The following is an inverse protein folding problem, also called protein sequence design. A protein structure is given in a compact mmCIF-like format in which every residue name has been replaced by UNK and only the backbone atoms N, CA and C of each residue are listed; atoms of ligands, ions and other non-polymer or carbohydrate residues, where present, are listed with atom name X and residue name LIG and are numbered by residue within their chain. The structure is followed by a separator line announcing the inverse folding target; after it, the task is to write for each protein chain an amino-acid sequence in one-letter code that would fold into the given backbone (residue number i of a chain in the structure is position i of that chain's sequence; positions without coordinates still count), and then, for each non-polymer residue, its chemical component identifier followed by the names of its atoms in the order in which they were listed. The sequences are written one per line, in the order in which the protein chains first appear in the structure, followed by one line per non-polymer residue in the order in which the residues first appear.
data_IF_819778740300
#
_entry.id   IF_819778740300
#
_cell.length_a   1.000
_cell.length_b   1.000
_cell.length_c   1.000
_cell.angle_alpha   90.00
_cell.angle_beta   90.00
_cell.angle_gamma   90.00
#
_symmetry.space_group_name_H-M   'P 1'
#
loop_
_entity.id
_entity.type
_entity.pdbx_description
1 polymer ?
#
# COMPACT_ATOMS: atom_id res chain seq x y z
N UNK A 1 -7.38 -16.25 0.91
CA UNK A 1 -6.86 -15.15 1.86
C UNK A 1 -8.29 -14.56 2.28
N UNK A 2 -7.97 -13.50 3.82
CA UNK A 2 -9.10 -13.06 4.71
C UNK A 2 -9.97 -12.27 3.62
N UNK A 3 -9.69 -11.82 2.56
CA UNK A 3 -10.87 -11.24 1.82
C UNK A 3 -11.38 -11.93 0.96
N UNK A 4 -10.98 -12.78 0.37
CA UNK A 4 -11.48 -14.39 -0.63
C UNK A 4 -12.52 -15.21 0.58
N UNK A 5 -11.60 -15.20 1.45
CA UNK A 5 -12.71 -15.96 2.41
C UNK A 5 -14.28 -14.98 2.56
N UNK A 6 -14.04 -13.74 2.95
CA UNK A 6 -15.21 -12.90 3.17
C UNK A 6 -16.10 -12.84 1.73
N UNK A 7 -15.86 -13.23 0.38
CA UNK A 7 -16.44 -13.00 -0.59
C UNK A 7 -17.22 -14.41 -0.33
N UNK A 8 -16.39 -15.21 -0.10
CA UNK A 8 -17.16 -16.42 -0.45
C UNK A 8 -18.67 -16.51 0.37
N UNK A 9 -18.07 -16.17 2.00
CA UNK A 9 -19.13 -16.19 3.10
C UNK A 9 -20.74 -15.28 2.84
N UNK A 10 -20.29 -14.26 2.02
CA UNK A 10 -21.63 -13.66 1.01
C UNK A 10 -21.62 -13.98 -0.14
N UNK A 11 -20.90 -14.28 -1.38
CA UNK A 11 -21.83 -14.62 -2.23
C UNK A 11 -21.87 -16.36 -2.20
N UNK A 12 -21.35 -16.93 -1.52
CA UNK A 12 -21.69 -18.61 -1.98
C UNK A 12 -20.84 -19.26 -2.89
N UNK A 13 -19.60 -18.32 -3.10
CA UNK A 13 -18.81 -19.19 -4.06
C UNK A 13 -17.49 -18.16 -3.88
N UNK A 14 -16.42 -19.09 -4.19
CA UNK A 14 -15.13 -18.86 -4.17
C UNK A 14 -14.60 -18.20 -5.71
N UNK A 15 -14.25 -16.96 -5.20
CA UNK A 15 -13.49 -16.74 -6.16
C UNK A 15 -12.47 -15.86 -5.68
N UNK A 16 -11.62 -15.57 -7.01
CA UNK A 16 -10.02 -14.68 -6.89
C UNK A 16 -10.33 -13.26 -6.59
N UNK A 17 -9.13 -13.10 -5.92
CA UNK A 17 -9.39 -11.63 -5.35
C UNK A 17 -7.99 -11.11 -5.51
N UNK A 18 -7.59 -9.68 -6.66
CA UNK A 18 -6.73 -9.57 -7.49
C UNK A 18 -6.27 -7.70 -6.73
N UNK A 19 -5.21 -7.64 -6.40
CA UNK A 19 -5.18 -6.23 -5.93
C UNK A 19 -4.05 -5.63 -6.82
N UNK A 20 -4.39 -4.45 -6.52
CA UNK A 20 -3.62 -3.20 -7.37
C UNK A 20 -2.12 -3.29 -7.14
N UNK A 21 -1.70 -3.65 -5.72
CA UNK A 21 0.30 -4.30 -5.84
C UNK A 21 0.11 -5.32 -4.27
N UNK A 22 1.45 -5.63 -4.34
CA UNK A 22 1.55 -6.78 -3.17
C UNK A 22 2.04 -6.06 -2.08
N UNK A 23 1.69 -5.99 -1.03
CA UNK A 23 2.45 -5.79 -0.06
C UNK A 23 2.97 -6.54 0.77
N UNK A 24 4.23 -6.18 1.30
CA UNK A 24 5.34 -7.54 2.34
C UNK A 24 4.92 -8.03 3.37
N UNK A 25 5.04 -8.78 4.30
CA UNK A 25 4.86 -8.80 5.73
C UNK A 25 4.84 -7.71 6.83
N UNK A 26 4.04 -6.98 7.34
CA UNK A 26 3.97 -5.70 8.38
C UNK A 26 3.47 -4.84 7.64
N UNK A 27 3.37 -4.51 6.57
CA UNK A 27 3.43 -3.38 5.47
C UNK A 27 2.47 -3.02 5.46
N UNK A 28 1.76 -1.89 5.40
CA UNK A 28 0.26 -1.36 5.94
C UNK A 28 -0.46 -0.86 4.79
N UNK A 29 -1.61 -0.66 4.23
CA UNK A 29 -2.31 -0.12 3.44
C UNK A 29 -3.28 1.32 3.34
N UNK A 30 -3.50 2.23 3.32
CA UNK A 30 -4.39 3.08 3.42
C UNK A 30 -5.66 3.08 2.10
N UNK A 31 -5.03 2.57 1.03
CA UNK A 31 -5.84 2.91 0.34
C UNK A 31 -5.29 1.16 -1.24
N UNK A 32 -5.84 0.46 -0.57
CA UNK A 32 -5.58 -0.63 -1.55
C UNK A 32 -6.87 -0.99 -2.08
N UNK A 33 -6.45 -1.29 -3.48
CA UNK A 33 -7.35 -1.36 -4.81
C UNK A 33 -7.22 -3.05 -4.73
N UNK A 34 -8.83 -3.91 -4.70
CA UNK A 34 -8.62 -5.01 -5.09
C UNK A 34 -10.43 -5.43 -6.39
N UNK A 35 -10.18 -6.15 -6.97
CA UNK A 35 -11.37 -6.49 -7.69
C UNK A 35 -11.52 -7.84 -7.61
N UNK A 36 -12.56 -8.39 -8.04
CA UNK A 36 -13.18 -9.63 -8.12
C UNK A 36 -14.34 -9.49 -8.45
N UNK A 37 -14.53 -10.89 -9.43
CA UNK A 37 -16.35 -10.98 -10.34
C UNK A 37 -16.66 -11.97 -9.25
N UNK A 38 -17.96 -11.81 -9.34
CA UNK A 38 -19.16 -12.62 -8.86
C UNK A 38 -21.15 -12.16 -9.68
N UNK A 39 -21.23 -13.61 -9.70
CA UNK A 39 -22.15 -13.44 -9.88
C UNK A 39 -23.27 -13.02 -9.88
N UNK A 40 -23.46 -13.36 -8.37
CA UNK A 40 -24.65 -12.08 -7.36
C UNK A 40 -24.32 -11.12 -7.81
N UNK A 41 -25.65 -10.10 -7.95
CA UNK A 41 -25.79 -8.95 -7.73
C UNK A 41 -26.05 -7.95 -6.49
N UNK A 42 -25.05 -7.41 -5.94
CA UNK A 42 -25.18 -6.76 -4.69
C UNK A 42 -25.41 -5.12 -5.13
N UNK A 43 -25.96 -4.01 -4.07
CA UNK A 43 -25.75 -2.92 -3.99
C UNK A 43 -24.26 -2.70 -3.79
N UNK A 44 -23.41 -1.77 -4.22
CA UNK A 44 -22.10 -1.49 -3.99
C UNK A 44 -22.13 -1.31 -2.23
N UNK A 45 -22.83 -0.57 -1.34
CA UNK A 45 -22.83 -0.55 0.04
C UNK A 45 -22.89 -2.08 0.67
N UNK A 46 -23.92 -2.68 0.30
CA UNK A 46 -24.31 -4.08 0.96
C UNK A 46 -23.39 -4.86 1.08
N UNK A 47 -22.39 -4.95 -0.22
CA UNK A 47 -21.63 -5.78 -0.53
C UNK A 47 -20.37 -5.17 0.71
N UNK A 48 -20.01 -4.18 0.63
CA UNK A 48 -18.89 -3.33 1.29
C UNK A 48 -19.33 -3.43 2.92
N UNK A 49 -20.54 -2.92 3.29
CA UNK A 49 -21.03 -3.59 4.45
C UNK A 49 -20.86 -5.06 4.88
N UNK A 50 -21.29 -5.98 4.10
CA UNK A 50 -21.24 -7.64 4.45
C UNK A 50 -20.45 -8.30 4.38
N UNK A 51 -18.93 -7.06 3.36
CA UNK A 51 -17.80 -8.18 3.37
C UNK A 51 -17.16 -8.05 4.74
N UNK A 52 -16.93 -6.42 5.28
CA UNK A 52 -16.81 -5.92 6.88
C UNK A 52 -17.65 -6.78 7.90
N UNK A 53 -18.39 -7.02 7.73
CA UNK A 53 -18.93 -8.34 8.73
C UNK A 53 -18.39 -9.67 8.82
N UNK A 54 -18.38 -10.14 7.76
CA UNK A 54 -17.03 -11.31 7.90
C UNK A 54 -16.01 -11.45 8.07
N UNK A 55 -15.69 -10.05 7.33
CA UNK A 55 -13.40 -10.01 8.06
C UNK A 55 -13.17 -9.77 9.30
N UNK A 56 -14.30 -9.41 10.61
CA UNK A 56 -14.28 -9.26 11.61
C UNK A 56 -13.47 -10.60 12.23
N UNK A 57 -12.41 -10.87 12.71
CA UNK A 57 -11.49 -10.19 13.23
C UNK A 57 -10.45 -9.56 12.85
N UNK A 58 -10.13 -10.07 11.48
CA UNK A 58 -8.93 -9.32 10.93
C UNK A 58 -9.22 -7.55 10.96
N UNK A 59 -7.63 -7.38 10.89
CA UNK A 59 -7.78 -5.62 11.22
C UNK A 59 -7.63 -5.38 9.79
N UNK A 60 -8.99 -5.48 8.87
CA UNK A 60 -8.86 -5.15 7.74
C UNK A 60 -10.45 -4.53 7.62
N UNK A 61 -10.54 -3.17 6.79
CA UNK A 61 -11.97 -2.50 6.27
C UNK A 61 -11.83 -2.01 5.03
N UNK A 62 -12.92 -2.64 4.25
CA UNK A 62 -13.49 -2.35 2.77
C UNK A 62 -13.99 -1.14 3.29
N UNK A 63 -13.36 0.17 2.44
CA UNK A 63 -13.72 1.00 2.85
C UNK A 63 -14.85 1.85 1.88
N UNK A 64 -14.97 1.38 0.61
CA UNK A 64 -16.10 1.49 -0.33
C UNK A 64 -15.89 0.23 -1.39
N UNK A 65 -16.88 0.08 -2.35
CA UNK A 65 -17.13 -1.08 -3.11
C UNK A 65 -17.64 0.14 -4.37
N UNK A 66 -17.69 -0.44 -5.24
CA UNK A 66 -18.36 0.05 -6.56
C UNK A 66 -18.35 -1.07 -7.52
N UNK A 67 -19.14 -0.84 -9.05
CA UNK A 67 -19.49 -1.81 -9.98
C UNK A 67 -18.23 -0.87 -11.05
N UNK A 68 -17.93 -1.90 -11.53
CA UNK A 68 -16.57 -1.50 -12.88
C UNK A 68 -16.88 -1.81 -13.84
N UNK A 69 -16.49 -1.30 -15.21
CA UNK A 69 -16.40 -2.57 -16.84
C UNK A 69 -15.86 -3.43 -16.65
N UNK A 70 -16.17 -4.43 -17.21
CA UNK A 70 -15.50 -5.78 -17.36
C UNK A 70 -13.70 -5.81 -17.91
N UNK A 71 -13.51 -4.65 -18.37
CA UNK A 71 -12.39 -4.37 -18.51
C UNK A 71 -11.54 -4.07 -17.54
N UNK A 72 -11.64 -3.80 -16.53
CA UNK A 72 -11.01 -3.27 -15.48
C UNK A 72 -10.27 -4.49 -14.24
N UNK A 73 -8.84 -3.84 -14.46
CA UNK A 73 -8.00 -4.70 -13.72
C UNK A 73 -7.37 -4.17 -12.68
N UNK A 74 -7.56 -4.08 -10.94
CA UNK A 74 -7.12 -3.36 -10.36
C UNK A 74 -5.58 -3.11 -10.11
N UNK A 75 -5.16 -3.95 -10.79
CA UNK A 75 -3.16 -4.22 -10.97
C UNK A 75 -3.17 -3.32 -12.34
N UNK A 76 -3.26 -3.42 -13.40
CA UNK A 76 -2.79 -3.19 -14.96
C UNK A 76 -3.95 -1.95 -15.19
N UNK A 77 -5.20 -1.70 -14.33
CA UNK A 77 -5.33 -0.40 -14.61
C UNK A 77 -4.62 0.92 -14.09
N UNK A 78 -4.03 0.61 -12.76
CA UNK A 78 -3.49 1.38 -11.53
C UNK A 78 -2.58 2.21 -12.53
N UNK A 79 -2.17 3.58 -12.55
CA UNK A 79 -1.29 4.33 -13.38
C UNK A 79 -0.38 4.67 -12.52
N UNK A 80 -0.50 4.49 -10.86
CA UNK A 80 0.49 5.52 -10.06
C UNK A 80 0.42 4.67 -8.32
N UNK A 81 0.96 4.07 -7.41
CA UNK A 81 0.96 4.11 -6.28
C UNK A 81 1.92 5.03 -5.43
N UNK A 82 0.79 4.98 -4.62
CA UNK A 82 1.60 6.10 -3.19
C UNK A 82 1.95 5.38 -2.31
N UNK A 83 3.39 5.58 -1.77
CA UNK A 83 3.56 4.90 -0.22
C UNK A 83 3.78 6.26 0.77
N UNK A 84 3.66 5.95 2.06
CA UNK A 84 4.38 6.63 2.84
C UNK A 84 5.19 6.14 3.83
N UNK A 85 6.44 6.05 4.04
CA UNK A 85 6.95 5.84 5.18
C UNK A 85 7.20 6.46 6.80
N UNK A 86 7.05 6.31 7.81
CA UNK A 86 6.73 6.84 9.04
C UNK A 86 7.77 6.80 9.92
N UNK A 87 8.98 7.39 10.19
CA UNK A 87 10.00 7.49 10.83
C UNK A 87 9.24 8.74 12.40
N UNK A 88 9.74 8.01 13.36
CA UNK A 88 9.65 8.67 14.54
C UNK A 88 10.86 8.78 14.82
N UNK A 89 11.40 9.93 14.74
CA UNK A 89 12.81 10.26 15.47
C UNK A 89 12.93 10.59 16.96
N UNK A 90 12.57 10.03 17.95
CA UNK A 90 12.87 10.42 19.16
C UNK A 90 13.75 9.27 19.68
N UNK A 91 14.32 9.47 21.11
CA UNK A 91 14.87 8.61 21.73
C UNK A 91 13.87 7.73 22.57
N UNK A 92 12.87 8.46 22.86
CA UNK A 92 11.48 7.79 23.71
C UNK A 92 11.15 6.70 23.05
N UNK A 93 10.73 5.55 23.71
CA UNK A 93 10.23 4.24 23.18
C UNK A 93 8.58 5.25 22.25
N UNK A 94 8.24 4.10 21.43
CA UNK A 94 6.91 4.45 21.19
C UNK A 94 5.44 3.69 21.56
N UNK A 95 4.44 4.37 22.49
CA UNK A 95 3.74 3.64 23.09
C UNK A 95 2.39 3.61 21.98
N UNK A 96 1.89 4.42 21.39
CA UNK A 96 0.61 4.39 20.59
C UNK A 96 1.04 4.11 18.89
N UNK A 97 2.19 4.42 18.12
CA UNK A 97 2.67 3.98 17.09
C UNK A 97 3.56 2.68 17.34
N UNK A 98 3.48 2.24 18.12
CA UNK A 98 4.47 0.64 18.06
C UNK A 98 3.89 -0.14 17.07
N UNK A 99 4.52 -0.98 15.84
CA UNK A 99 4.45 -1.67 14.45
C UNK A 99 3.92 -0.70 13.33
N UNK A 100 3.79 1.07 14.05
CA UNK A 100 3.41 1.71 12.39
C UNK A 100 3.94 3.12 12.17
N UNK A 101 4.98 3.01 12.96
CA UNK A 101 6.49 3.94 12.73
C UNK A 101 7.58 3.33 12.82
N UNK A 102 8.41 4.15 12.12
CA UNK A 102 9.83 3.02 12.41
C UNK A 102 10.33 4.21 13.61
N UNK A 103 11.27 3.63 14.88
CA UNK A 103 11.71 4.66 15.86
C UNK A 103 12.74 5.08 15.18
N UNK A 104 13.66 6.03 15.49
CA UNK A 104 15.01 5.85 15.26
C UNK A 104 15.32 7.05 16.38
N UNK A 105 16.61 6.59 17.35
CA UNK A 105 16.80 7.28 18.39
C UNK A 105 17.69 8.26 17.99
N UNK A 106 18.74 8.14 17.15
CA UNK A 106 19.44 9.15 16.34
C UNK A 106 19.09 10.16 15.43
N UNK A 107 19.55 11.39 15.34
CA UNK A 107 18.87 12.31 15.22
C UNK A 107 19.31 12.35 13.37
N UNK A 108 18.38 12.09 13.01
CA UNK A 108 18.35 12.39 11.18
C UNK A 108 18.12 13.88 10.33
N UNK A 109 19.25 14.13 9.93
CA UNK A 109 19.45 15.30 9.04
C UNK A 109 18.64 15.16 7.79
N UNK A 110 17.10 15.80 7.87
CA UNK A 110 16.32 15.96 7.05
C UNK A 110 16.28 16.80 5.90
N UNK A 111 17.36 17.49 5.74
CA UNK A 111 17.68 18.30 4.74
C UNK A 111 18.71 17.33 3.84
N UNK A 112 19.60 17.16 4.51
CA UNK A 112 20.58 15.91 3.92
C UNK A 112 19.58 14.83 3.27
N UNK A 113 18.90 14.25 3.92
CA UNK A 113 18.26 13.10 2.86
C UNK A 113 17.21 13.65 2.40
N UNK A 114 16.67 14.71 2.23
CA UNK A 114 15.82 15.37 1.02
C UNK A 114 16.64 15.87 -0.25
N UNK A 115 18.28 16.07 0.00
CA UNK A 115 19.05 16.49 -0.99
C UNK A 115 19.46 15.33 -2.02
N UNK A 116 19.70 13.80 -0.58
CA UNK A 116 19.71 13.01 -1.47
C UNK A 116 18.79 12.36 -1.96
N UNK A 117 17.67 12.02 -1.53
CA UNK A 117 16.16 11.52 -2.18
C UNK A 117 15.91 12.08 -3.53
N UNK A 118 16.42 13.68 -3.94
CA UNK A 118 16.09 14.19 -4.97
C UNK A 118 16.96 13.65 -5.96
N UNK A 119 17.78 13.12 -5.83
CA UNK A 119 19.00 12.17 -6.65
C UNK A 119 18.11 10.65 -7.54
N UNK A 120 17.03 10.79 -7.07
CA UNK A 120 16.76 9.40 -7.18
C UNK A 120 15.07 9.53 -8.11
N UNK A 121 14.78 10.80 -8.50
CA UNK A 121 13.87 11.35 -9.10
C UNK A 121 14.12 10.82 -10.67
N UNK A 122 13.16 10.57 -11.42
CA UNK A 122 12.96 10.22 -12.70
C UNK A 122 13.27 9.00 -12.70
N UNK A 123 14.14 8.48 -13.94
CA UNK A 123 14.29 7.03 -14.59
C UNK A 123 15.48 6.46 -14.45
N UNK A 124 15.94 5.87 -13.29
CA UNK A 124 16.78 4.90 -12.94
C UNK A 124 16.73 3.30 -12.97
N UNK A 125 18.10 2.89 -12.92
CA UNK A 125 18.38 1.72 -12.61
C UNK A 125 18.60 1.62 -10.75
N UNK A 126 17.48 0.73 -10.56
CA UNK A 126 16.82 0.59 -9.29
C UNK A 126 17.91 -0.83 -8.62
N UNK A 127 19.06 -1.17 -9.38
CA UNK A 127 19.01 -2.79 -8.96
C UNK A 127 19.61 -2.72 -7.43
N UNK A 128 20.14 -1.80 -6.76
CA UNK A 128 20.83 -1.67 -5.48
C UNK A 128 19.73 -1.22 -4.87
N UNK A 129 18.35 -1.18 -5.12
CA UNK A 129 17.55 -0.53 -3.86
C UNK A 129 16.09 -1.89 -3.75
N UNK A 130 16.80 -2.79 -5.24
CA UNK A 130 15.97 -4.45 -5.37
C UNK A 130 16.35 -5.30 -4.84
N UNK A 131 14.95 -6.21 -3.50
CA UNK A 131 15.14 -7.30 -3.03
C UNK A 131 15.71 -8.64 -3.76
N UNK A 132 16.55 -9.26 -3.44
CA UNK A 132 17.07 -10.46 -4.72
C UNK A 132 16.14 -11.46 -4.79
N UNK A 133 14.68 -11.61 -3.86
CA UNK A 133 13.54 -12.60 -4.52
C UNK A 133 12.70 -11.62 -5.48
N UNK A 134 13.07 -10.21 -5.69
CA UNK A 134 12.25 -9.32 -6.62
C UNK A 134 11.81 -10.22 -7.97
N UNK A 135 10.68 -10.31 -8.66
CA UNK A 135 10.27 -11.12 -9.82
C UNK A 135 9.99 -9.87 -11.32
N UNK A 136 10.44 -9.03 -10.96
CA UNK A 136 10.19 -7.40 -11.56
C UNK A 136 11.10 -8.34 -13.30
N UNK A 137 10.55 -8.12 -14.03
CA UNK A 137 11.63 -8.18 -15.39
C UNK A 137 12.44 -7.32 -15.64
N UNK A 138 12.28 -6.04 -15.08
CA UNK A 138 13.27 -4.78 -15.23
C UNK A 138 13.81 -4.37 -13.76
N UNK A 139 14.99 -3.48 -13.16
CA UNK A 139 14.81 -2.70 -12.31
C UNK A 139 15.08 -1.58 -12.59
N UNK A 140 14.43 -1.01 -13.99
CA UNK A 140 14.34 0.18 -14.11
C UNK A 140 13.15 0.72 -13.91
N UNK A 141 13.11 1.88 -13.13
CA UNK A 141 12.07 2.36 -12.56
C UNK A 141 11.54 3.88 -13.10
N UNK A 142 11.02 4.61 -12.72
CA UNK A 142 10.73 6.13 -12.99
C UNK A 142 10.09 6.43 -11.72
N UNK A 143 10.79 7.43 -10.95
CA UNK A 143 10.29 8.29 -9.48
C UNK A 143 9.52 9.31 -9.79
N UNK A 144 8.71 9.21 -9.63
CA UNK A 144 7.89 10.47 -10.04
C UNK A 144 7.66 11.40 -8.56
N UNK A 145 8.14 10.87 -7.22
CA UNK A 145 8.20 11.58 -6.09
C UNK A 145 8.76 11.41 -5.43
N UNK A 146 9.76 11.96 -4.35
CA UNK A 146 10.30 11.54 -3.13
C UNK A 146 10.97 12.72 -2.46
N UNK A 147 9.70 12.56 -1.32
CA UNK A 147 9.86 14.05 -0.42
C UNK A 147 10.33 13.47 1.06
N UNK A 148 11.24 14.48 1.89
CA UNK A 148 11.58 14.11 2.88
C UNK A 148 10.75 15.14 3.51
N UNK A 149 9.82 14.86 4.39
CA UNK A 149 9.07 15.87 5.51
C UNK A 149 8.98 15.57 7.08
N UNK A 150 9.60 17.00 7.58
CA UNK A 150 9.45 16.79 8.96
C UNK A 150 8.74 17.65 9.71
N UNK A 151 8.16 17.16 10.67
CA UNK A 151 6.96 17.67 11.74
C UNK A 151 7.15 17.47 13.27
N UNK A 152 8.20 18.22 13.66
CA UNK A 152 9.06 17.83 15.04
C UNK A 152 9.56 16.90 14.80
N UNK A 153 9.36 15.78 15.73
CA UNK A 153 9.77 14.37 15.66
C UNK A 153 9.45 13.34 14.57
N UNK A 154 8.34 13.85 14.23
CA UNK A 154 7.93 13.08 12.77
C UNK A 154 8.61 13.20 11.73
N UNK A 155 9.21 11.89 10.56
CA UNK A 155 9.78 12.21 9.29
C UNK A 155 8.57 11.46 8.69
N UNK A 156 8.07 11.97 7.37
CA UNK A 156 7.37 11.27 6.81
C UNK A 156 8.17 11.18 4.97
N UNK A 157 8.45 10.06 5.01
CA UNK A 157 9.13 9.63 3.30
C UNK A 157 7.83 9.44 2.66
N UNK A 158 7.78 10.52 1.33
CA UNK A 158 6.26 10.04 1.08
C UNK A 158 6.92 10.04 -1.02
N UNK A 159 6.24 9.11 -1.60
CA UNK A 159 7.03 8.74 -2.96
C UNK A 159 5.85 8.22 -3.87
N UNK A 160 6.07 8.39 -5.05
CA UNK A 160 5.08 8.11 -6.09
C UNK A 160 5.91 7.69 -7.52
N UNK A 161 4.86 6.34 -7.99
CA UNK A 161 5.34 5.63 -9.13
C UNK A 161 4.52 5.09 -9.68
N UNK A 162 4.76 4.86 -11.33
CA UNK A 162 3.96 3.96 -11.98
C UNK A 162 3.68 3.07 -11.50
N UNK A 163 5.43 2.04 -10.82
CA UNK A 163 5.57 0.87 -9.77
C UNK A 163 6.71 0.64 -9.41
N UNK A 164 6.94 -0.11 -8.43
CA UNK A 164 8.11 -0.11 -7.88
C UNK A 164 8.61 -1.40 -7.80
#
# INVERSE_FOLDING_TARGET
GALETAVKAICGEAVRVHGSGRTDAGVHALGQVAHCDIKKPFPPGRLRDGLNAHLRPHPIGVLSAEIVADDFEARFSATRRHYRYRITNSRANLALDIKRSWRVPRHLDTDAMDIAAKRLLGKHDFTTFRDTECQAKSPEKTLDQLDVIREGDAISILTSARSF
#
